data_IF_168589531516
#
_entry.id   IF_168589531516
#
_cell.length_a   1.000
_cell.length_b   1.000
_cell.length_c   1.000
_cell.angle_alpha   90.00
_cell.angle_beta   90.00
_cell.angle_gamma   90.00
#
_symmetry.space_group_name_H-M   'P 1'
#
loop_
_entity.id
_entity.type
_entity.pdbx_description
1 polymer ?
#
# COMPACT_ATOMS: atom_id res chain seq x y z
N UNK A 1 -18.56 -8.50 21.12
CA UNK A 1 -18.76 -9.86 20.28
C UNK A 1 -19.66 -10.44 21.02
N UNK A 2 -20.63 -10.59 21.17
CA UNK A 2 -21.65 -11.73 21.83
C UNK A 2 -21.44 -13.24 20.83
N UNK A 3 -21.93 -13.83 22.08
CA UNK A 3 -21.98 -15.40 21.46
C UNK A 3 -23.02 -15.58 20.28
N UNK A 4 -24.02 -15.20 20.30
CA UNK A 4 -24.71 -14.91 19.27
C UNK A 4 -24.09 -14.80 17.67
N UNK A 5 -23.54 -13.65 17.69
CA UNK A 5 -22.51 -12.87 16.52
C UNK A 5 -22.01 -13.94 16.39
N UNK A 6 -20.80 -14.56 17.23
CA UNK A 6 -19.78 -15.35 16.76
C UNK A 6 -20.19 -16.86 15.62
N UNK A 7 -21.52 -16.92 16.17
CA UNK A 7 -22.03 -18.14 16.02
C UNK A 7 -22.80 -18.13 14.40
N UNK A 8 -23.43 -16.68 14.30
CA UNK A 8 -23.78 -16.35 13.31
C UNK A 8 -22.57 -15.78 11.93
N UNK A 9 -21.72 -15.79 12.51
CA UNK A 9 -20.22 -15.39 11.46
C UNK A 9 -19.57 -16.39 10.99
N UNK A 10 -19.50 -17.87 12.03
CA UNK A 10 -19.11 -19.03 11.83
C UNK A 10 -20.32 -20.03 10.75
N UNK A 11 -21.52 -19.72 10.69
CA UNK A 11 -22.68 -19.72 9.89
C UNK A 11 -22.17 -19.38 7.86
N UNK A 12 -21.93 -17.82 7.67
CA UNK A 12 -21.83 -16.93 7.06
C UNK A 12 -20.35 -17.52 6.58
N UNK A 13 -19.57 -17.94 7.02
CA UNK A 13 -18.01 -18.54 6.62
C UNK A 13 -18.80 -19.86 5.75
N UNK A 14 -19.07 -20.52 6.26
CA UNK A 14 -19.68 -21.81 5.40
C UNK A 14 -20.24 -21.76 4.48
N UNK A 15 -20.98 -20.46 4.27
CA UNK A 15 -22.21 -20.05 3.22
C UNK A 15 -21.19 -20.03 1.41
N UNK A 16 -21.97 -19.77 0.63
CA UNK A 16 -21.48 -19.70 -1.15
C UNK A 16 -21.60 -18.26 -1.04
N UNK A 17 -20.36 -17.97 -1.64
CA UNK A 17 -20.53 -16.59 -2.25
C UNK A 17 -21.84 -15.41 -2.24
N UNK A 18 -22.61 -15.87 -3.26
CA UNK A 18 -24.00 -15.32 -3.24
C UNK A 18 -24.68 -15.21 -2.34
N UNK A 19 -24.79 -16.30 -1.62
CA UNK A 19 -25.52 -15.83 0.06
C UNK A 19 -25.00 -14.96 1.03
N UNK A 20 -23.74 -14.79 1.06
CA UNK A 20 -22.51 -13.87 1.62
C UNK A 20 -22.88 -12.40 1.02
N UNK A 21 -23.57 -12.35 -0.20
CA UNK A 21 -23.72 -10.68 -0.67
C UNK A 21 -25.11 -11.12 0.06
N UNK A 22 -25.84 -11.69 -0.03
CA UNK A 22 -27.27 -11.20 0.90
C UNK A 22 -27.24 -11.00 2.29
N UNK A 23 -26.10 -11.72 2.45
CA UNK A 23 -25.98 -11.32 4.06
C UNK A 23 -25.33 -9.99 4.35
N UNK A 24 -24.21 -9.82 3.62
CA UNK A 24 -24.04 -8.52 3.22
C UNK A 24 -24.83 -7.61 3.40
N UNK A 25 -25.48 -7.55 2.26
CA UNK A 25 -26.38 -6.10 2.02
C UNK A 25 -27.92 -5.82 2.88
N UNK A 26 -27.91 -7.51 4.17
CA UNK A 26 -28.95 -7.33 5.14
C UNK A 26 -28.25 -6.66 6.34
N UNK A 27 -26.79 -6.74 6.41
CA UNK A 27 -26.29 -6.46 7.87
C UNK A 27 -25.80 -4.85 7.52
N UNK A 28 -25.35 -4.86 6.23
CA UNK A 28 -24.42 -3.40 6.20
C UNK A 28 -25.24 -2.49 5.50
N UNK A 29 -26.34 -2.74 4.37
CA UNK A 29 -27.31 -2.19 3.80
C UNK A 29 -26.83 -1.30 2.54
N UNK A 30 -25.83 -1.81 2.08
CA UNK A 30 -24.89 -1.87 0.89
C UNK A 30 -25.34 -2.88 -0.46
N UNK A 31 -25.31 -2.79 -1.46
CA UNK A 31 -25.43 -3.67 -2.65
C UNK A 31 -23.83 -4.13 -3.23
N UNK A 32 -23.40 -5.63 -2.89
CA UNK A 32 -21.77 -5.44 -3.16
C UNK A 32 -21.80 -6.47 -3.98
N UNK A 33 -21.07 -6.79 -4.83
CA UNK A 33 -21.02 -7.84 -5.66
C UNK A 33 -19.40 -8.31 -5.78
N UNK A 34 -18.52 -7.72 -4.96
CA UNK A 34 -16.86 -7.88 -4.39
C UNK A 34 -16.93 -9.65 -4.44
N UNK A 35 -15.84 -10.22 -5.28
CA UNK A 35 -15.73 -11.61 -5.37
C UNK A 35 -15.00 -11.84 -4.51
N UNK A 36 -14.57 -11.08 -3.30
CA UNK A 36 -13.14 -11.68 -2.20
C UNK A 36 -14.26 -11.91 -0.89
N UNK A 37 -14.60 -13.36 -1.11
CA UNK A 37 -14.82 -13.72 0.44
C UNK A 37 -14.00 -13.43 1.78
N UNK A 38 -13.21 -13.37 1.99
CA UNK A 38 -12.38 -13.07 3.10
C UNK A 38 -12.92 -11.32 3.51
N UNK A 39 -12.84 -10.86 2.57
CA UNK A 39 -13.44 -9.03 2.63
C UNK A 39 -15.13 -8.95 3.25
N UNK A 40 -15.94 -9.45 2.47
CA UNK A 40 -17.35 -9.40 3.06
C UNK A 40 -17.37 -9.95 4.33
N UNK A 41 -16.74 -11.23 4.95
CA UNK A 41 -16.96 -11.65 6.05
C UNK A 41 -16.32 -10.48 6.99
N UNK A 42 -14.80 -10.11 6.92
CA UNK A 42 -14.72 -9.03 7.28
C UNK A 42 -15.72 -7.45 7.78
N UNK A 43 -16.30 -7.67 6.49
CA UNK A 43 -17.25 -6.04 6.62
C UNK A 43 -18.37 -6.63 7.45
N UNK A 44 -18.96 -7.83 7.57
CA UNK A 44 -20.11 -8.55 8.34
C UNK A 44 -19.61 -8.48 9.70
N UNK A 45 -17.89 -8.98 9.90
CA UNK A 45 -17.79 -9.05 11.37
C UNK A 45 -17.96 -7.69 12.13
N UNK A 46 -17.56 -6.32 11.17
CA UNK A 46 -17.12 -4.49 11.39
C UNK A 46 -18.69 -4.23 11.80
N UNK A 47 -19.94 -4.42 10.88
CA UNK A 47 -20.69 -4.12 11.14
C UNK A 47 -21.30 -4.82 12.26
N UNK A 48 -21.50 -6.00 12.27
CA UNK A 48 -22.10 -6.64 13.76
C UNK A 48 -21.31 -6.26 15.14
N UNK A 49 -20.13 -5.99 15.10
CA UNK A 49 -19.45 -5.03 16.27
C UNK A 49 -20.24 -3.56 16.43
N UNK A 50 -19.88 -2.83 15.22
CA UNK A 50 -20.56 -1.94 15.16
C UNK A 50 -22.12 -1.43 15.99
N UNK A 51 -22.92 -2.21 15.47
CA UNK A 51 -24.41 -2.62 15.86
C UNK A 51 -24.03 -3.11 17.45
N UNK A 52 -23.53 -3.91 18.18
CA UNK A 52 -23.51 -4.05 19.58
C UNK A 52 -23.07 -3.25 20.08
N UNK A 53 -21.86 -2.36 19.84
CA UNK A 53 -21.55 -1.29 20.29
C UNK A 53 -22.07 -0.12 20.61
N UNK A 54 -23.08 0.50 19.10
CA UNK A 54 -24.13 0.92 19.34
C UNK A 54 -25.68 0.77 20.07
N UNK A 55 -25.86 -0.47 20.31
CA UNK A 55 -26.97 -1.07 21.25
C UNK A 55 -25.91 -1.22 22.47
N UNK A 56 -24.82 -1.12 22.47
CA UNK A 56 -24.43 -0.84 24.29
C UNK A 56 -24.41 0.32 25.22
N UNK A 57 -24.09 1.45 23.98
CA UNK A 57 -23.96 2.50 23.69
C UNK A 57 -25.32 3.52 24.05
N UNK A 58 -26.48 3.01 23.30
CA UNK A 58 -27.74 3.07 24.10
C UNK A 58 -28.50 2.90 25.10
N UNK A 59 -28.23 1.40 25.67
CA UNK A 59 -28.40 1.55 26.38
C UNK A 59 -27.72 1.95 28.36
N UNK A 60 -26.63 2.51 27.53
CA UNK A 60 -25.68 3.49 29.36
C UNK A 60 -25.76 4.70 29.15
N UNK A 61 -26.92 5.31 28.35
CA UNK A 61 -27.25 7.16 28.40
C UNK A 61 -28.41 7.36 29.71
N UNK A 62 -27.44 8.36 30.13
CA UNK A 62 -27.57 9.57 29.90
C UNK A 62 -26.60 10.59 29.68
N UNK A 63 -26.50 11.46 28.95
CA UNK A 63 -25.84 12.87 29.14
C UNK A 63 -24.63 13.23 28.86
N UNK A 64 -24.35 14.31 27.92
CA UNK A 64 -23.48 15.60 28.23
C UNK A 64 -21.90 15.08 28.08
N UNK A 65 -21.64 16.13 26.35
CA UNK A 65 -20.34 16.22 26.32
C UNK A 65 -20.25 17.86 26.49
N UNK A 66 -19.54 18.66 26.78
CA UNK A 66 -17.86 18.32 25.49
C UNK A 66 -16.36 18.73 26.89
N UNK A 67 -15.60 18.55 26.10
CA UNK A 67 -13.78 18.79 26.69
C UNK A 67 -13.54 20.20 26.81
N UNK A 68 -12.57 20.68 27.52
CA UNK A 68 -11.62 21.17 27.06
C UNK A 68 -10.59 20.92 27.39
N UNK A 69 -9.07 20.74 26.73
CA UNK A 69 -7.67 21.54 26.09
C UNK A 69 -6.57 21.05 27.13
N UNK A 70 -5.34 20.47 26.32
CA UNK A 70 -4.40 20.81 26.41
C UNK A 70 -3.45 21.47 27.62
N UNK A 71 -2.07 20.81 27.68
CA UNK A 71 -1.19 21.31 27.77
C UNK A 71 0.26 20.58 27.57
N UNK A 72 1.30 20.45 27.52
CA UNK A 72 2.91 19.93 27.50
C UNK A 72 3.09 19.28 29.02
N UNK A 73 4.56 18.43 28.65
CA UNK A 73 5.15 18.73 27.73
C UNK A 73 6.46 17.50 28.21
N UNK A 74 7.66 17.37 27.62
CA UNK A 74 9.03 16.41 27.38
C UNK A 74 9.24 15.67 29.10
N UNK A 75 9.87 14.73 29.12
CA UNK A 75 11.37 14.10 29.69
C UNK A 75 11.46 12.60 29.58
N UNK A 76 12.95 12.46 29.34
CA UNK A 76 13.73 11.71 30.10
C UNK A 76 13.73 9.90 29.24
N UNK A 77 14.94 9.97 29.02
CA UNK A 77 15.58 8.45 28.47
C UNK A 77 15.19 7.88 29.04
N UNK A 78 14.68 6.46 28.93
CA UNK A 78 15.61 5.18 29.59
C UNK A 78 15.60 4.25 28.77
N UNK A 79 17.20 3.85 28.02
CA UNK A 79 17.57 2.70 28.01
C UNK A 79 16.83 0.94 28.85
N UNK A 80 16.85 0.84 28.10
CA UNK A 80 16.00 -0.41 28.67
C UNK A 80 15.37 -2.07 27.75
N UNK A 81 16.22 -2.86 27.17
CA UNK A 81 16.09 -3.96 26.04
C UNK A 81 15.16 -4.87 27.31
N UNK A 82 13.93 -4.41 27.01
CA UNK A 82 12.97 -6.48 27.23
C UNK A 82 11.92 -5.78 25.92
N UNK A 83 11.67 -6.93 25.44
CA UNK A 83 10.64 -7.20 24.27
C UNK A 83 9.17 -6.82 25.31
N UNK A 84 8.97 -5.39 24.52
CA UNK A 84 7.70 -4.75 25.21
C UNK A 84 6.65 -5.36 23.57
N UNK A 85 5.53 -6.30 24.47
CA UNK A 85 4.81 -7.16 23.91
C UNK A 85 4.06 -5.82 22.35
N UNK A 86 4.46 -5.42 21.13
CA UNK A 86 3.49 -4.90 19.87
C UNK A 86 2.01 -4.81 20.52
N UNK A 87 1.38 -5.93 21.09
CA UNK A 87 0.14 -5.80 21.03
C UNK A 87 0.01 -4.93 22.33
N UNK A 88 0.56 -4.19 23.15
CA UNK A 88 0.24 -3.26 24.57
C UNK A 88 0.52 -1.31 24.01
N UNK A 89 1.28 -1.94 22.94
CA UNK A 89 1.48 -0.38 22.46
C UNK A 89 0.67 0.39 21.91
N UNK A 90 0.67 1.60 22.42
CA UNK A 90 -0.48 2.65 21.46
C UNK A 90 0.00 3.03 20.23
N UNK A 91 -0.67 3.67 19.01
CA UNK A 91 -0.60 3.62 18.06
C UNK A 91 0.63 4.49 17.35
N UNK A 92 0.95 5.52 18.73
CA UNK A 92 2.05 6.33 18.34
C UNK A 92 3.55 5.63 18.74
N UNK A 93 3.43 4.80 19.81
CA UNK A 93 4.87 3.57 20.01
C UNK A 93 4.98 2.65 18.92
N UNK A 94 3.99 2.49 18.58
CA UNK A 94 3.82 1.44 17.65
C UNK A 94 4.77 1.80 15.98
N UNK A 95 3.91 3.19 16.23
CA UNK A 95 4.28 4.06 14.64
C UNK A 95 6.03 4.30 14.70
N UNK A 96 6.38 4.64 16.18
CA UNK A 96 7.98 4.61 16.34
C UNK A 96 8.75 3.67 15.80
N UNK A 97 8.31 2.29 16.52
CA UNK A 97 8.72 1.07 16.33
C UNK A 97 8.98 0.41 15.02
N UNK A 98 7.67 0.61 14.46
CA UNK A 98 7.78 0.47 12.82
C UNK A 98 9.14 1.53 12.45
N UNK A 99 9.43 2.65 12.44
CA UNK A 99 10.16 3.60 12.09
C UNK A 99 11.50 3.18 12.47
N UNK A 100 11.97 2.64 13.37
CA UNK A 100 13.18 1.93 14.17
C UNK A 100 13.40 0.64 12.79
N UNK A 101 12.44 0.09 13.51
CA UNK A 101 12.91 -1.65 12.49
C UNK A 101 12.57 -1.66 11.12
N UNK A 102 11.73 -0.55 10.59
CA UNK A 102 11.78 -1.05 9.09
C UNK A 102 12.21 -0.03 8.27
N UNK A 103 12.65 1.01 9.13
CA UNK A 103 13.92 2.18 8.26
C UNK A 103 13.04 2.98 7.49
N UNK A 104 11.95 3.33 8.18
CA UNK A 104 11.04 4.76 7.01
C UNK A 104 9.75 4.43 8.06
N UNK A 105 9.46 6.20 8.20
CA UNK A 105 8.06 6.35 8.67
C UNK A 105 6.91 5.92 8.34
N UNK A 106 6.11 6.18 8.97
CA UNK A 106 4.44 5.59 8.31
C UNK A 106 3.04 6.23 8.70
N UNK A 107 2.53 6.55 8.10
CA UNK A 107 1.26 7.49 8.53
C UNK A 107 0.25 6.67 8.72
N UNK A 108 0.27 5.23 9.02
CA UNK A 108 -0.88 4.30 9.26
C UNK A 108 -1.15 4.27 10.71
N UNK A 109 -2.24 4.43 11.05
CA UNK A 109 -2.68 4.80 12.27
C UNK A 109 -3.52 3.22 13.26
N UNK A 110 -3.25 2.37 11.96
CA UNK A 110 -4.27 1.03 12.16
C UNK A 110 -2.87 -0.19 12.88
N UNK A 111 -3.53 -0.41 14.39
CA UNK A 111 -2.46 -1.18 14.89
C UNK A 111 -2.07 -2.67 14.65
N UNK A 112 -2.93 -3.39 14.01
CA UNK A 112 -3.10 -5.24 13.59
C UNK A 112 -1.85 -4.77 12.62
N UNK A 113 -1.85 -3.59 11.65
CA UNK A 113 -1.34 -3.40 10.55
C UNK A 113 0.34 -3.58 11.13
N UNK A 114 0.54 -2.34 11.99
CA UNK A 114 2.09 -1.88 12.29
C UNK A 114 2.62 -3.18 13.00
N UNK A 115 1.77 -3.67 14.22
CA UNK A 115 2.41 -5.07 14.36
C UNK A 115 2.73 -6.38 13.40
N UNK A 116 1.97 -6.68 12.48
CA UNK A 116 2.32 -7.55 11.79
C UNK A 116 3.19 -6.88 10.77
N UNK A 117 3.53 -5.77 10.14
CA UNK A 117 4.65 -5.57 9.62
C UNK A 117 6.00 -5.22 9.93
N UNK A 118 5.87 -4.65 11.75
CA UNK A 118 7.03 -4.64 12.08
C UNK A 118 7.59 -5.99 12.45
N UNK A 119 6.30 -7.12 12.55
CA UNK A 119 6.83 -8.64 13.06
C UNK A 119 7.58 -9.18 11.77
N UNK A 120 6.89 -8.93 10.40
CA UNK A 120 7.26 -9.22 9.31
C UNK A 120 8.76 -8.69 8.58
N UNK A 121 9.48 -7.43 9.10
CA UNK A 121 10.55 -7.12 9.39
C UNK A 121 11.14 -7.61 9.86
N UNK A 122 10.86 -8.04 11.41
CA UNK A 122 11.84 -8.72 12.17
C UNK A 122 12.43 -10.50 11.44
N UNK A 123 10.95 -10.80 11.18
CA UNK A 123 11.36 -11.79 10.27
C UNK A 123 12.27 -11.99 9.29
N UNK A 124 12.78 -10.47 8.28
CA UNK A 124 13.23 -10.25 7.86
C UNK A 124 12.93 -10.72 5.98
N UNK A 125 11.31 -10.73 6.36
CA UNK A 125 10.37 -10.67 5.11
C UNK A 125 10.11 -8.87 4.05
N UNK A 126 10.25 -7.96 5.28
CA UNK A 126 10.04 -7.18 4.21
C UNK A 126 11.66 -6.19 4.31
N UNK A 127 11.76 -5.96 3.21
CA UNK A 127 13.12 -4.66 2.75
C UNK A 127 13.09 -3.59 3.95
N UNK A 128 13.66 -4.11 4.84
CA UNK A 128 14.51 -2.78 5.82
C UNK A 128 15.14 -1.68 5.09
N UNK A 129 14.96 -0.35 5.22
CA UNK A 129 15.57 0.86 4.70
C UNK A 129 14.99 1.90 3.91
N UNK A 130 15.18 2.62 3.10
CA UNK A 130 14.57 3.61 2.18
C UNK A 130 13.74 2.91 1.59
N UNK A 131 12.90 3.49 1.24
CA UNK A 131 12.51 2.73 -0.30
C UNK A 131 13.07 3.62 -1.54
N UNK A 132 13.92 3.10 -2.16
CA UNK A 132 14.52 3.39 -3.66
C UNK A 132 13.09 3.42 -4.46
N UNK A 133 12.18 4.05 -4.85
CA UNK A 133 11.21 4.46 -5.90
C UNK A 133 12.34 3.98 -7.08
N UNK A 134 12.50 3.22 -7.20
CA UNK A 134 12.59 3.37 -8.98
C UNK A 134 14.34 3.91 -9.29
N UNK A 135 15.40 3.68 -8.94
CA UNK A 135 16.15 4.55 -10.08
C UNK A 135 16.69 3.41 -10.82
N UNK A 136 17.02 3.81 -11.92
CA UNK A 136 17.34 2.69 -13.32
C UNK A 136 18.84 2.24 -12.77
N UNK A 137 19.61 1.39 -12.90
CA UNK A 137 20.73 1.63 -12.83
C UNK A 137 21.30 1.87 -13.48
N UNK A 138 21.41 3.59 -13.54
CA UNK A 138 22.74 4.13 -14.04
C UNK A 138 23.61 5.08 -12.96
N UNK A 139 24.63 5.10 -13.10
CA UNK A 139 25.35 5.57 -12.40
C UNK A 139 24.90 6.92 -10.79
N UNK A 140 25.36 6.87 -9.30
CA UNK A 140 24.67 7.35 -8.48
C UNK A 140 25.21 8.60 -8.80
N UNK A 141 24.46 9.65 -9.40
CA UNK A 141 24.90 10.77 -9.51
C UNK A 141 24.74 11.76 -10.84
N UNK A 142 24.10 10.90 -11.98
CA UNK A 142 23.88 11.11 -13.54
C UNK A 142 22.44 11.66 -13.61
N UNK A 143 22.56 13.29 -13.63
CA UNK A 143 21.79 14.27 -14.17
C UNK A 143 20.79 13.54 -15.78
N UNK A 144 19.89 13.18 -15.10
CA UNK A 144 19.15 13.31 -16.56
C UNK A 144 18.21 14.03 -17.07
N UNK A 145 17.79 14.81 -17.90
CA UNK A 145 16.81 15.23 -18.32
C UNK A 145 16.02 14.67 -19.27
N UNK A 146 14.25 15.26 -19.32
CA UNK A 146 13.27 14.73 -19.55
C UNK A 146 13.19 15.20 -21.05
N UNK A 147 13.17 14.44 -22.26
CA UNK A 147 12.72 15.55 -23.36
C UNK A 147 11.48 15.23 -23.83
N UNK A 148 10.57 15.74 -23.72
CA UNK A 148 8.70 15.45 -24.21
C UNK A 148 8.53 15.51 -25.44
N UNK A 149 8.33 14.20 -25.96
CA UNK A 149 8.35 13.96 -27.58
C UNK A 149 6.42 14.01 -27.49
N UNK A 150 6.14 14.72 -28.68
CA UNK A 150 4.81 14.44 -28.77
C UNK A 150 4.35 13.81 -30.03
N UNK A 151 3.15 12.88 -30.08
CA UNK A 151 2.88 11.99 -31.31
C UNK A 151 1.47 11.88 -30.80
N UNK A 152 0.62 11.75 -32.41
CA UNK A 152 -0.61 10.75 -32.14
C UNK A 152 -1.03 9.95 -30.87
N UNK A 153 -1.73 9.49 -30.89
CA UNK A 153 -1.80 8.09 -30.21
C UNK A 153 -2.06 6.90 -31.05
N UNK A 154 -2.79 7.12 -32.39
CA UNK A 154 -2.58 5.78 -33.24
C UNK A 154 -1.30 5.69 -34.00
N UNK A 155 -0.47 6.57 -34.36
CA UNK A 155 0.93 6.50 -34.14
C UNK A 155 1.78 5.67 -32.85
N UNK A 156 1.43 5.98 -31.76
CA UNK A 156 2.31 5.86 -31.11
C UNK A 156 1.82 4.07 -30.77
N UNK A 157 0.69 3.53 -30.80
CA UNK A 157 0.38 2.08 -30.91
C UNK A 157 0.79 1.20 -32.50
N UNK A 158 1.24 2.16 -33.20
CA UNK A 158 1.89 1.70 -34.34
C UNK A 158 3.04 1.34 -33.73
N UNK A 159 3.92 2.25 -33.29
CA UNK A 159 5.29 2.02 -33.18
C UNK A 159 5.60 1.21 -31.86
N UNK A 160 4.59 0.74 -30.92
CA UNK A 160 4.23 -0.31 -30.00
C UNK A 160 4.34 -1.26 -30.57
N UNK A 161 3.70 -2.01 -31.27
CA UNK A 161 3.38 -2.79 -31.92
C UNK A 161 4.86 -3.13 -32.53
N UNK A 162 5.72 -2.30 -33.36
CA UNK A 162 6.79 -2.22 -34.48
C UNK A 162 7.74 -2.74 -33.05
N UNK A 163 8.05 -2.17 -32.05
CA UNK A 163 9.31 -2.65 -31.42
C UNK A 163 8.75 -3.88 -30.66
N UNK A 164 7.53 -4.48 -30.48
CA UNK A 164 7.73 -5.83 -29.77
C UNK A 164 7.76 -6.74 -30.66
N UNK A 165 7.46 -6.43 -32.45
CA UNK A 165 7.44 -7.61 -33.01
C UNK A 165 9.02 -7.69 -33.51
N UNK A 166 9.76 -6.77 -33.46
CA UNK A 166 11.46 -6.40 -33.54
C UNK A 166 11.82 -7.36 -31.89
N UNK A 167 11.20 -7.27 -30.69
CA UNK A 167 11.60 -8.45 -29.83
C UNK A 167 12.83 -7.13 -28.79
N UNK A 168 12.45 -6.20 -29.02
CA UNK A 168 13.20 -4.70 -28.21
C UNK A 168 12.22 -4.97 -26.97
N UNK A 169 13.64 -4.34 -25.91
CA UNK A 169 12.99 -4.65 -24.34
C UNK A 169 11.43 -3.46 -23.92
N UNK A 170 11.67 -1.83 -24.95
CA UNK A 170 10.80 -1.71 -24.07
C UNK A 170 10.71 -0.39 -25.42
N UNK A 171 9.47 0.67 -25.39
CA UNK A 171 9.63 1.96 -26.72
C UNK A 171 10.71 2.46 -26.57
N UNK A 172 11.32 3.19 -25.15
CA UNK A 172 13.07 3.69 -25.47
C UNK A 172 13.97 3.37 -25.75
N UNK A 173 14.24 1.93 -25.72
CA UNK A 173 15.30 1.06 -26.53
C UNK A 173 15.23 1.32 -27.82
N UNK A 174 13.94 1.27 -28.35
CA UNK A 174 13.32 1.38 -29.68
C UNK A 174 14.03 2.77 -30.06
N UNK A 175 13.51 4.01 -29.84
CA UNK A 175 13.71 5.01 -29.64
C UNK A 175 15.47 5.25 -30.17
N UNK A 176 16.14 4.77 -28.60
CA UNK A 176 17.29 4.91 -28.26
C UNK A 176 18.41 4.65 -29.80
N UNK A 177 17.88 3.21 -30.26
CA UNK A 177 18.58 2.48 -31.70
C UNK A 177 18.29 2.97 -33.14
N UNK A 178 16.92 3.76 -32.73
CA UNK A 178 16.67 4.57 -33.96
C UNK A 178 17.22 5.93 -34.20
N UNK A 179 17.41 6.44 -32.75
CA UNK A 179 18.25 7.75 -32.57
C UNK A 179 20.01 7.62 -33.11
N UNK A 180 20.55 6.64 -32.34
CA UNK A 180 21.77 6.08 -32.53
C UNK A 180 21.95 5.82 -34.21
N UNK A 181 21.41 5.35 -34.95
CA UNK A 181 21.17 5.00 -35.98
C UNK A 181 21.34 5.84 -37.35
N UNK A 182 20.35 6.45 -36.87
CA UNK A 182 20.48 7.86 -37.39
C UNK A 182 21.22 8.86 -37.39
N UNK A 183 22.31 9.02 -36.14
CA UNK A 183 23.72 9.36 -35.86
C UNK A 183 24.85 9.02 -36.15
N UNK A 184 24.95 7.94 -36.44
CA UNK A 184 25.54 7.06 -37.47
C UNK A 184 26.13 7.46 -38.59
N UNK A 185 24.65 7.12 -39.43
CA UNK A 185 24.11 7.54 -40.77
C UNK A 185 24.59 9.11 -40.98
N UNK A 186 25.12 10.17 -40.29
CA UNK A 186 25.24 11.65 -40.35
C UNK A 186 26.81 11.67 -39.67
N UNK A 187 27.59 10.44 -39.17
CA UNK A 187 29.01 10.83 -39.03
C UNK A 187 29.10 10.88 -37.32
N UNK A 188 28.25 10.99 -36.68
CA UNK A 188 28.02 11.62 -35.38
C UNK A 188 28.16 10.17 -34.11
N UNK A 189 29.24 9.44 -34.65
CA UNK A 189 29.45 8.04 -33.75
C UNK A 189 29.86 8.06 -32.20
N UNK A 190 30.54 9.05 -32.43
CA UNK A 190 30.69 9.30 -30.37
C UNK A 190 28.79 9.52 -29.26
N UNK A 191 28.44 10.33 -30.27
CA UNK A 191 26.68 10.89 -29.85
C UNK A 191 25.93 9.42 -29.75
N UNK A 192 26.12 8.96 -31.36
CA UNK A 192 25.52 7.04 -31.25
C UNK A 192 25.51 6.57 -30.24
N UNK A 193 27.39 6.55 -29.70
CA UNK A 193 27.48 5.18 -28.90
C UNK A 193 27.22 5.74 -27.83
N UNK A 194 26.61 7.31 -26.92
CA UNK A 194 26.37 7.76 -25.48
C UNK A 194 24.85 7.43 -25.59
N UNK A 195 24.29 7.44 -26.52
CA UNK A 195 22.66 7.27 -26.40
C UNK A 195 22.32 6.06 -26.97
N UNK A 196 23.04 4.89 -27.25
CA UNK A 196 22.99 4.02 -27.00
C UNK A 196 23.32 3.29 -25.54
N UNK A 197 24.49 3.68 -25.31
CA UNK A 197 24.79 3.06 -23.79
C UNK A 197 23.92 3.11 -22.42
N UNK A 198 22.94 4.13 -22.70
CA UNK A 198 21.77 4.87 -21.57
C UNK A 198 20.57 4.14 -21.82
#
# INVERSE_FOLDING_TARGET
>A
MNRTNKKRIESIKALRLPEIWEHFEAIVGEPTRCPNKKFLIRRITEALDAQEQAAAEAAAAPAAEPEPEVDAEATAAADGSAPRKLTKLSVAELQQVYAETVGRPTGSSHKRYLVWKIREAQKGRVRTGPVTRGRPAGEPGAEHKILPLRMEAETVDALDEAWRRHGLKSRMDFFRHALGSYLTSLGEDEVAERVQAG
#
